data_IF_495570439940
#
_entry.id   IF_495570439940
#
_cell.length_a   1.000
_cell.length_b   1.000
_cell.length_c   1.000
_cell.angle_alpha   90.00
_cell.angle_beta   90.00
_cell.angle_gamma   90.00
#
_symmetry.space_group_name_H-M   'P 1'
#
loop_
_entity.id
_entity.type
_entity.pdbx_description
1 polymer ?
#
# COMPACT_ATOMS: atom_id res chain seq x y z
N UNK A 1 69.35 -26.58 -2.83
CA UNK A 1 67.87 -26.26 -2.35
C UNK A 1 67.41 -24.77 -2.25
N UNK A 2 66.49 -24.46 -3.26
CA UNK A 2 65.17 -24.15 -3.57
C UNK A 2 65.07 -23.25 -1.58
N UNK A 3 64.54 -21.88 -2.39
CA UNK A 3 63.23 -21.02 -1.86
C UNK A 3 62.81 -20.00 -2.24
N UNK A 4 62.08 -19.68 -4.00
CA UNK A 4 61.33 -18.19 -4.00
C UNK A 4 60.30 -18.57 -3.41
N UNK A 5 60.14 -16.98 -2.75
CA UNK A 5 59.31 -17.05 -2.32
C UNK A 5 58.23 -15.98 -3.05
N UNK A 6 57.24 -16.57 -3.75
CA UNK A 6 56.52 -15.69 -4.31
C UNK A 6 55.28 -15.08 -3.16
N UNK A 7 55.03 -13.20 -3.37
CA UNK A 7 54.08 -12.61 -2.93
C UNK A 7 53.45 -12.71 -3.64
N UNK A 8 52.00 -13.58 -3.51
CA UNK A 8 50.54 -13.30 -4.14
C UNK A 8 49.67 -12.04 -3.21
N UNK A 9 49.78 -11.03 -4.05
CA UNK A 9 49.42 -10.04 -3.68
C UNK A 9 47.66 -10.22 -3.92
N UNK A 10 46.64 -10.83 -3.11
CA UNK A 10 45.33 -10.86 -3.52
C UNK A 10 44.26 -9.46 -3.31
N UNK A 11 44.26 -8.77 -4.65
CA UNK A 11 43.64 -7.58 -4.42
C UNK A 11 41.82 -8.25 -4.31
N UNK A 12 41.14 -8.23 -3.36
CA UNK A 12 40.02 -8.34 -2.70
C UNK A 12 38.91 -7.24 -3.31
N UNK A 13 38.67 -7.08 -4.80
CA UNK A 13 37.54 -6.30 -4.85
C UNK A 13 36.31 -6.42 -3.72
N UNK A 14 36.19 -5.79 -2.97
CA UNK A 14 34.88 -5.58 -2.09
C UNK A 14 34.25 -4.88 -2.72
N UNK A 15 33.20 -5.46 -4.15
CA UNK A 15 32.28 -5.11 -4.46
C UNK A 15 30.82 -4.76 -3.52
N UNK A 16 31.33 -3.13 -2.71
CA UNK A 16 29.61 -2.84 -2.45
C UNK A 16 29.06 -2.80 -3.07
N UNK A 17 27.87 -3.27 -2.86
CA UNK A 17 26.59 -3.65 -3.79
C UNK A 17 25.69 -2.61 -2.66
N UNK A 18 25.45 -1.40 -3.18
CA UNK A 18 24.68 -0.49 -3.14
C UNK A 18 23.47 -1.29 -3.20
N UNK A 19 22.39 -1.84 -2.30
CA UNK A 19 21.41 -2.08 -2.32
C UNK A 19 20.61 -1.21 -2.32
N UNK A 20 20.12 -0.93 -3.57
CA UNK A 20 19.14 -0.26 -3.83
C UNK A 20 17.62 0.40 -3.17
N UNK A 21 17.44 1.35 -2.46
CA UNK A 21 16.38 1.70 -1.31
C UNK A 21 15.47 1.05 -2.08
N UNK A 22 14.38 0.12 -1.58
CA UNK A 22 12.71 -0.31 -2.62
C UNK A 22 11.95 0.74 -2.61
N UNK A 23 11.67 1.17 -4.02
CA UNK A 23 10.92 2.20 -4.37
C UNK A 23 9.42 2.04 -3.84
N UNK A 24 9.50 2.62 -2.31
CA UNK A 24 7.93 2.77 -1.28
C UNK A 24 7.36 3.98 -1.88
N UNK A 25 6.03 3.70 -2.51
CA UNK A 25 5.44 5.22 -2.51
C UNK A 25 4.10 4.94 -1.29
N UNK A 26 4.36 6.37 -0.73
CA UNK A 26 2.91 6.21 0.68
C UNK A 26 2.26 7.19 -0.04
N UNK A 27 0.78 6.98 -0.45
CA UNK A 27 -0.44 7.70 -0.83
C UNK A 27 -1.53 7.76 0.81
N UNK A 28 -1.13 9.15 1.06
CA UNK A 28 -2.12 10.01 2.40
C UNK A 28 -2.95 10.52 1.54
N UNK A 29 -4.37 9.57 1.44
CA UNK A 29 -5.11 10.24 0.85
C UNK A 29 -6.85 10.71 1.55
N UNK A 30 -7.03 11.99 1.71
CA UNK A 30 -8.09 12.50 1.93
C UNK A 30 -9.38 12.65 1.25
N UNK A 31 -10.38 12.10 1.85
CA UNK A 31 -11.96 11.82 1.39
C UNK A 31 -12.49 13.18 1.51
N UNK A 32 -13.88 13.57 0.80
CA UNK A 32 -14.53 14.16 1.06
C UNK A 32 -15.47 13.59 1.50
N UNK A 33 -16.20 14.54 2.78
CA UNK A 33 -17.19 13.99 2.99
C UNK A 33 -17.56 12.58 3.99
N UNK A 34 -16.49 11.99 3.92
CA UNK A 34 -16.43 11.29 4.93
C UNK A 34 -16.16 11.20 6.56
N UNK A 35 -16.99 10.74 7.14
CA UNK A 35 -16.52 10.71 8.91
C UNK A 35 -16.68 9.61 9.64
N UNK A 36 -16.15 10.01 10.83
CA UNK A 36 -15.99 8.92 11.69
C UNK A 36 -17.52 7.59 11.87
N UNK A 37 -16.72 6.68 11.46
CA UNK A 37 -17.98 5.69 11.38
C UNK A 37 -18.48 5.01 10.15
N UNK A 38 -18.35 5.96 8.80
CA UNK A 38 -18.49 5.58 7.54
C UNK A 38 -17.55 4.14 7.61
N UNK A 39 -18.32 3.49 6.42
CA UNK A 39 -17.40 2.23 5.67
C UNK A 39 -16.43 2.76 5.02
N UNK A 40 -16.40 4.28 4.30
CA UNK A 40 -15.34 5.02 3.69
C UNK A 40 -14.55 6.13 4.74
N UNK A 41 -13.65 5.74 5.45
CA UNK A 41 -12.78 6.85 6.14
C UNK A 41 -11.88 7.79 5.53
N UNK A 42 -12.54 8.80 6.16
CA UNK A 42 -11.77 10.36 6.16
C UNK A 42 -10.49 10.14 6.01
N UNK A 43 -9.40 9.50 6.37
CA UNK A 43 -8.37 9.19 5.93
C UNK A 43 -7.79 8.01 5.72
N UNK A 44 -7.63 7.53 4.43
CA UNK A 44 -6.69 6.36 3.98
C UNK A 44 -5.72 6.24 3.52
N UNK A 45 -4.46 5.61 4.02
CA UNK A 45 -2.73 5.65 3.77
C UNK A 45 -3.14 4.16 3.14
N UNK A 46 -2.31 4.19 2.49
CA UNK A 46 -1.86 3.35 1.38
C UNK A 46 -0.09 3.26 0.87
N UNK A 47 0.73 2.17 1.56
CA UNK A 47 2.09 1.89 1.20
C UNK A 47 2.22 1.03 -0.17
N UNK A 48 2.37 1.53 -0.57
CA UNK A 48 2.98 0.26 -2.29
C UNK A 48 4.70 0.45 -2.55
N UNK A 49 4.92 -0.93 -1.92
CA UNK A 49 6.63 -0.99 -2.33
C UNK A 49 6.23 -1.48 -3.61
N UNK A 50 6.94 -0.80 -5.11
CA UNK A 50 6.90 -1.34 -6.50
C UNK A 50 7.94 -2.71 -6.88
N UNK A 51 8.61 -2.66 -6.21
CA UNK A 51 10.01 -3.79 -6.24
C UNK A 51 9.17 -5.27 -6.12
N UNK A 52 8.73 -4.95 -4.91
CA UNK A 52 8.03 -6.56 -4.18
C UNK A 52 6.33 -6.69 -4.68
N UNK A 53 6.02 -6.10 -5.29
CA UNK A 53 4.41 -5.46 -5.93
C UNK A 53 3.91 -5.51 -4.32
N UNK A 54 3.77 -5.06 -3.44
CA UNK A 54 3.48 -5.43 -2.21
C UNK A 54 2.55 -3.76 -1.95
N UNK A 55 1.27 -3.93 -1.31
CA UNK A 55 0.22 -3.22 -0.97
C UNK A 55 -0.02 -3.32 0.50
N UNK A 56 0.31 -2.58 0.96
CA UNK A 56 -0.09 -2.36 3.09
C UNK A 56 -1.32 -1.06 2.59
N UNK A 57 -2.20 -1.22 3.36
CA UNK A 57 -3.92 -0.39 3.67
C UNK A 57 -4.09 -0.66 4.85
N UNK A 58 -4.08 1.33 5.40
CA UNK A 58 -4.39 1.63 6.39
C UNK A 58 -5.61 2.73 6.75
N UNK A 59 -6.63 2.69 7.61
CA UNK A 59 -7.59 3.93 7.63
C UNK A 59 -7.96 3.26 9.50
N UNK A 60 -8.89 4.39 10.14
CA UNK A 60 -8.76 4.01 11.32
C UNK A 60 -10.40 2.83 11.83
N UNK A 61 -10.83 2.47 10.47
CA UNK A 61 -11.89 1.44 10.40
C UNK A 61 -10.66 -0.05 10.66
N UNK A 62 -10.03 -0.41 9.54
CA UNK A 62 -9.02 -1.16 9.41
C UNK A 62 -8.31 -1.28 11.02
N UNK A 63 -7.93 -0.16 11.17
CA UNK A 63 -7.06 -0.33 12.79
C UNK A 63 -7.91 -0.92 13.98
N UNK A 64 -9.00 -0.57 13.85
CA UNK A 64 -10.04 -0.87 14.75
C UNK A 64 -10.70 -2.22 15.02
N UNK A 65 -10.51 -2.87 13.76
CA UNK A 65 -11.36 -4.14 13.84
C UNK A 65 -10.01 -5.11 13.26
N UNK A 66 -9.06 -5.12 13.09
CA UNK A 66 -7.92 -5.66 12.79
C UNK A 66 -6.42 -5.68 14.00
N UNK A 67 -6.82 -5.34 14.72
CA UNK A 67 -6.24 -5.33 16.02
C UNK A 67 -4.65 -4.17 16.27
N UNK A 68 -5.51 -3.19 15.21
CA UNK A 68 -4.34 -1.93 14.80
C UNK A 68 -3.16 -2.49 14.17
N UNK A 69 -3.19 -3.59 13.29
CA UNK A 69 -2.77 -4.05 12.27
C UNK A 69 -3.23 -3.41 10.80
N UNK A 70 -2.56 -2.68 9.69
CA UNK A 70 -2.53 -2.84 8.57
C UNK A 70 -2.96 -4.06 7.39
N UNK A 71 -4.11 -4.08 6.55
CA UNK A 71 -4.48 -5.02 6.11
C UNK A 71 -3.64 -5.16 4.83
N UNK A 72 -3.12 -6.28 3.87
CA UNK A 72 -2.70 -6.26 2.46
C UNK A 72 -3.73 -6.25 1.41
N UNK A 73 -3.18 -5.71 0.25
CA UNK A 73 -3.78 -5.04 -0.89
C UNK A 73 -3.13 -5.60 -1.97
N UNK A 74 -4.01 -4.96 -3.08
CA UNK A 74 -2.75 -5.63 -4.31
C UNK A 74 -2.98 -4.63 -5.27
N UNK A 75 -2.04 -4.11 -6.40
CA UNK A 75 -2.42 -3.34 -7.20
C UNK A 75 -3.63 -4.58 -8.48
N UNK A 76 -4.51 -3.92 -8.93
CA UNK A 76 -5.35 -3.88 -9.96
C UNK A 76 -5.16 -3.51 -11.61
N UNK A 77 -4.18 -2.11 -11.20
CA UNK A 77 -3.83 -1.61 -12.52
C UNK A 77 -2.88 -0.80 -12.07
N UNK A 78 -1.48 -0.58 -12.23
CA UNK A 78 -0.32 0.75 -12.72
C UNK A 78 -0.50 0.58 -14.06
N UNK A 79 -0.69 2.54 -14.55
CA UNK A 79 -0.17 2.87 -15.80
C UNK A 79 0.22 4.42 -15.83
N UNK A 80 0.65 5.08 -16.91
CA UNK A 80 0.66 6.03 -17.23
C UNK A 80 -0.16 6.99 -16.35
N UNK A 81 -1.70 6.68 -16.75
CA UNK A 81 -2.86 7.36 -16.14
C UNK A 81 -3.40 7.44 -14.71
N UNK A 82 -3.27 6.31 -13.96
CA UNK A 82 -3.67 6.00 -12.77
C UNK A 82 -2.91 4.71 -12.11
N UNK A 83 -3.31 4.74 -10.61
CA UNK A 83 -3.19 3.81 -9.69
C UNK A 83 -4.28 2.92 -9.03
N UNK A 84 -4.67 1.46 -9.29
CA UNK A 84 -5.45 1.19 -8.50
C UNK A 84 -5.51 0.09 -7.62
N UNK A 85 -6.01 0.00 -6.41
CA UNK A 85 -5.79 -0.61 -5.45
C UNK A 85 -7.20 -1.39 -5.37
N UNK A 86 -6.89 -2.70 -4.84
CA UNK A 86 -7.96 -3.75 -4.00
C UNK A 86 -7.32 -3.65 -2.88
N UNK A 87 -8.52 -4.21 -1.85
CA UNK A 87 -8.05 -4.62 -0.28
C UNK A 87 -9.49 -5.35 -0.09
N UNK A 88 -9.06 -6.15 0.77
CA UNK A 88 -10.91 -6.57 1.91
C UNK A 88 -10.58 -6.50 3.26
N UNK A 89 -11.70 -5.98 3.81
CA UNK A 89 -11.43 -6.04 5.24
C UNK A 89 -12.57 -6.67 5.65
N UNK A 90 -12.10 -7.68 7.11
CA UNK A 90 -13.21 -8.46 7.49
C UNK A 90 -13.40 -7.57 8.64
N UNK A 91 -14.42 -7.83 8.80
CA UNK A 91 -15.51 -6.53 10.02
C UNK A 91 -16.09 -7.61 11.12
N UNK A 92 -15.91 -8.12 11.82
CA UNK A 92 -16.73 -8.85 13.22
C UNK A 92 -17.75 -7.99 13.81
N UNK A 93 -19.22 -7.97 13.66
CA UNK A 93 -20.07 -7.27 14.46
C UNK A 93 -20.37 -8.41 14.89
N UNK A 94 -21.61 -7.72 16.39
CA UNK A 94 -21.60 -8.57 17.88
C UNK A 94 -22.57 -9.56 16.72
N UNK A 95 -23.30 -9.70 15.51
CA UNK A 95 -23.78 -10.76 14.92
C UNK A 95 -23.22 -12.19 14.20
N UNK A 96 -22.52 -11.71 12.94
CA UNK A 96 -21.99 -11.83 12.18
C UNK A 96 -20.81 -11.35 11.41
N UNK A 97 -20.01 -11.93 10.75
CA UNK A 97 -18.45 -11.45 10.19
C UNK A 97 -18.85 -10.92 8.73
N UNK A 98 -18.65 -9.46 8.58
CA UNK A 98 -18.95 -9.14 7.21
C UNK A 98 -17.83 -8.59 6.49
N UNK A 99 -17.49 -9.06 5.16
CA UNK A 99 -16.55 -8.70 4.78
C UNK A 99 -16.57 -7.35 3.66
N UNK A 100 -16.30 -6.27 3.65
CA UNK A 100 -16.09 -5.32 2.76
C UNK A 100 -14.83 -5.06 1.94
N UNK A 101 -15.37 -5.62 0.39
CA UNK A 101 -14.34 -5.25 -0.43
C UNK A 101 -14.07 -3.46 -0.76
N UNK A 102 -12.87 -2.97 -0.86
CA UNK A 102 -12.59 -1.74 -1.20
C UNK A 102 -11.99 -1.80 -2.40
N UNK A 103 -12.25 -0.67 -3.57
CA UNK A 103 -11.56 0.02 -4.47
C UNK A 103 -11.16 0.72 -4.75
N UNK A 104 -9.71 1.49 -4.32
CA UNK A 104 -9.38 2.57 -4.49
C UNK A 104 -8.09 3.16 -6.07
N UNK A 105 -8.87 3.96 -6.84
CA UNK A 105 -8.06 4.68 -7.69
C UNK A 105 -7.44 6.15 -7.57
N UNK A 106 -6.02 5.92 -8.06
CA UNK A 106 -5.50 7.25 -7.81
C UNK A 106 -5.45 7.88 -8.94
N UNK A 107 -5.87 8.78 -9.91
CA UNK A 107 -5.52 9.45 -11.41
C UNK A 107 -4.21 10.47 -10.88
N UNK A 108 -3.11 9.97 -11.53
CA UNK A 108 -1.71 10.81 -11.46
C UNK A 108 -1.73 12.15 -11.99
N UNK A 109 -2.11 12.33 -12.95
CA UNK A 109 -2.26 13.65 -14.10
C UNK A 109 -2.58 14.96 -12.61
N UNK A 110 -3.67 14.28 -12.15
CA UNK A 110 -4.30 15.55 -10.94
C UNK A 110 -4.58 15.26 -9.04
N UNK A 111 -4.11 14.26 -8.98
CA UNK A 111 -4.21 13.83 -7.45
C UNK A 111 -5.56 12.89 -7.00
N UNK A 112 -6.34 13.44 -7.98
CA UNK A 112 -7.71 12.80 -7.68
C UNK A 112 -7.53 11.21 -7.21
N UNK A 113 -8.49 10.99 -5.78
CA UNK A 113 -8.79 9.80 -5.88
C UNK A 113 -10.10 9.36 -5.68
N UNK A 114 -11.13 8.10 -5.77
CA UNK A 114 -12.03 7.47 -5.75
C UNK A 114 -12.35 6.43 -5.30
N UNK A 115 -12.82 6.24 -4.16
CA UNK A 115 -13.13 4.90 -3.24
C UNK A 115 -14.39 4.38 -3.60
N UNK A 116 -14.71 3.22 -3.75
CA UNK A 116 -16.01 1.89 -3.61
C UNK A 116 -15.53 0.96 -2.69
N UNK A 117 -16.18 1.19 -1.81
CA UNK A 117 -16.37 -0.27 -0.31
C UNK A 117 -18.07 -0.65 -1.26
N UNK A 118 -17.53 -2.14 -1.25
CA UNK A 118 -18.64 -2.88 -1.41
C UNK A 118 -19.01 -4.20 -0.67
N UNK A 119 -20.27 -4.46 0.38
CA UNK A 119 -20.10 -5.33 1.36
C UNK A 119 -20.30 -6.62 0.33
N UNK A 120 -19.80 -7.67 0.65
CA UNK A 120 -19.67 -8.82 -0.54
C UNK A 120 -20.76 -9.88 0.26
N UNK A 121 -21.40 -10.24 -1.29
CA UNK A 121 -22.98 -10.90 -0.84
C UNK A 121 -23.87 -9.99 -0.80
N UNK A 122 -23.87 -8.46 -1.51
CA UNK A 122 -24.83 -7.64 -1.18
C UNK A 122 -24.51 -6.99 -2.49
N UNK A 123 -25.83 -5.94 -2.80
CA UNK A 123 -25.44 -5.26 -4.52
C UNK A 123 -25.28 -3.59 -3.68
N UNK A 124 -25.36 -3.31 -2.54
CA UNK A 124 -25.35 -2.00 -2.74
C UNK A 124 -23.79 -1.72 -2.42
N UNK A 125 -23.50 -0.34 -3.02
CA UNK A 125 -22.13 0.05 -2.98
C UNK A 125 -22.19 1.73 -2.06
N UNK A 126 -21.06 1.78 -1.55
CA UNK A 126 -20.60 2.84 -1.24
C UNK A 126 -19.68 4.05 -1.69
N UNK A 127 -19.54 4.84 -2.38
CA UNK A 127 -18.71 5.44 -3.08
C UNK A 127 -18.79 7.10 -2.52
N UNK A 128 -17.11 7.47 -2.42
CA UNK A 128 -16.54 8.37 -2.06
C UNK A 128 -15.27 9.10 -2.96
N UNK A 129 -15.08 10.65 -3.03
CA UNK A 129 -14.35 10.91 -3.78
C UNK A 129 -13.19 11.81 -3.09
N UNK A 130 -11.83 12.18 -2.96
CA UNK A 130 -11.50 12.73 -2.31
C UNK A 130 -9.81 13.28 -3.33
N UNK A 131 -8.65 13.24 -2.63
CA UNK A 131 -7.43 13.63 -2.91
C UNK A 131 -6.13 12.53 -2.27
N UNK A 132 -5.12 12.48 -2.78
CA UNK A 132 -3.84 12.03 -2.22
C UNK A 132 -2.68 12.92 -2.19
N UNK A 133 -1.90 13.01 -1.42
CA UNK A 133 -0.59 13.00 -1.56
C UNK A 133 0.08 11.61 -1.94
N UNK A 134 1.33 11.97 -2.56
CA UNK A 134 2.47 10.59 -2.34
C UNK A 134 3.56 11.27 -1.84
N UNK A 135 4.22 10.41 -0.66
CA UNK A 135 5.41 10.79 -0.31
C UNK A 135 6.05 9.23 -0.86
N UNK A 136 7.07 9.79 -1.34
CA UNK A 136 8.18 8.14 -0.84
C UNK A 136 8.57 8.44 -0.18
N UNK A 137 8.56 6.56 0.55
CA UNK A 137 8.93 6.19 2.17
C UNK A 137 10.50 5.83 1.79
N UNK A 138 11.13 6.51 2.57
CA UNK A 138 12.50 5.91 3.03
C UNK A 138 13.03 4.79 3.98
N UNK A 139 13.46 3.75 3.39
CA UNK A 139 13.59 2.80 4.95
C UNK A 139 15.21 3.00 5.31
#
# INVERSE_FOLDING_TARGET
MKRCFGLVAGLVLAASGALAAPDVVGYKCIIKGAGDGDWIQPLIFIAYNRDAERVVVSDPMILAFNDGIPVTGRVVTDNSKRTTFAWDVQITLNVSPVTMGFRGTYVKSNGVFSVVATPRGYSNNFTRGGTCKLDRLES
#
